data_IF_887196106458
#
_entry.id   IF_887196106458
#
_cell.length_a   1.000
_cell.length_b   1.000
_cell.length_c   1.000
_cell.angle_alpha   90.00
_cell.angle_beta   90.00
_cell.angle_gamma   90.00
#
_symmetry.space_group_name_H-M   'P 1'
#
loop_
_entity.id
_entity.type
_entity.pdbx_description
1 polymer ?
#
# COMPACT_ATOMS: atom_id res chain seq x y z
N UNK A 1 1.34 16.27 -16.70
CA UNK A 1 2.08 14.98 -17.40
C UNK A 1 2.83 14.55 -16.40
N UNK A 2 2.53 12.84 -16.41
CA UNK A 2 3.02 12.00 -15.28
C UNK A 2 4.32 12.16 -14.97
N UNK A 3 4.95 12.67 -13.26
CA UNK A 3 6.04 12.86 -13.18
C UNK A 3 7.29 11.35 -13.35
N UNK A 4 6.46 10.30 -13.27
CA UNK A 4 7.39 8.84 -13.55
C UNK A 4 8.03 9.31 -15.37
N UNK A 5 6.39 9.17 -16.29
CA UNK A 5 6.95 9.29 -17.64
C UNK A 5 7.96 10.31 -17.85
N UNK A 6 7.31 11.91 -17.64
CA UNK A 6 8.54 12.63 -17.45
C UNK A 6 9.82 12.26 -17.48
N UNK A 7 10.17 11.37 -16.11
CA UNK A 7 11.78 11.26 -15.87
C UNK A 7 12.36 9.88 -17.10
N UNK A 8 11.24 9.12 -17.70
CA UNK A 8 11.76 8.74 -19.13
C UNK A 8 11.73 9.06 -20.15
N UNK A 9 11.28 10.31 -20.32
CA UNK A 9 11.17 11.35 -21.61
C UNK A 9 9.82 10.65 -22.67
N UNK A 10 8.97 9.68 -21.82
CA UNK A 10 7.81 9.13 -22.29
C UNK A 10 7.10 10.62 -22.45
N UNK A 11 5.96 10.21 -23.21
CA UNK A 11 4.82 11.18 -23.47
C UNK A 11 3.51 9.81 -23.08
N UNK A 12 3.73 8.69 -22.78
CA UNK A 12 2.16 8.07 -22.48
C UNK A 12 3.07 6.49 -21.60
N UNK A 13 2.35 5.68 -21.49
CA UNK A 13 2.44 4.75 -21.26
C UNK A 13 2.91 3.25 -21.84
N UNK A 14 2.21 3.61 -23.88
CA UNK A 14 2.37 3.12 -24.39
C UNK A 14 3.76 3.19 -24.85
N UNK A 15 4.17 4.77 -25.14
CA UNK A 15 4.94 4.92 -25.64
C UNK A 15 6.26 5.23 -25.02
N UNK A 16 6.37 4.51 -23.53
CA UNK A 16 7.39 4.35 -22.37
C UNK A 16 7.63 2.98 -23.07
N UNK A 17 6.29 1.87 -23.27
CA UNK A 17 7.01 0.21 -23.27
C UNK A 17 7.46 0.45 -24.42
N UNK A 18 6.84 1.42 -25.57
CA UNK A 18 7.43 0.99 -26.71
C UNK A 18 9.00 1.28 -26.68
N UNK A 19 9.23 2.66 -25.92
CA UNK A 19 10.96 2.67 -25.95
C UNK A 19 11.97 2.08 -25.18
N UNK A 20 11.23 1.45 -24.38
CA UNK A 20 11.72 0.24 -23.72
C UNK A 20 11.74 -1.46 -23.94
N UNK A 21 11.70 -1.51 -25.47
CA UNK A 21 11.62 -2.42 -26.67
C UNK A 21 12.65 -2.46 -27.50
N UNK A 22 13.12 -0.70 -27.73
CA UNK A 22 13.92 -0.51 -28.28
C UNK A 22 15.00 0.44 -28.19
N UNK A 23 14.86 0.71 -26.73
CA UNK A 23 16.47 1.27 -26.22
C UNK A 23 16.61 0.60 -24.91
N UNK A 24 17.97 0.08 -25.12
CA UNK A 24 18.76 -1.32 -24.24
C UNK A 24 19.35 -0.12 -23.24
N UNK A 25 19.63 0.58 -22.79
CA UNK A 25 20.15 1.89 -22.08
C UNK A 25 18.83 2.60 -21.48
N UNK A 26 17.94 2.62 -21.93
CA UNK A 26 16.66 3.12 -21.43
C UNK A 26 16.00 2.08 -20.37
N UNK A 27 15.94 0.79 -20.88
CA UNK A 27 15.32 -0.45 -20.56
C UNK A 27 16.40 -0.95 -19.29
N UNK A 28 17.68 -1.00 -19.20
CA UNK A 28 18.97 -0.83 -18.10
C UNK A 28 17.90 0.31 -16.89
N UNK A 29 18.16 1.68 -17.02
CA UNK A 29 17.90 2.73 -16.29
C UNK A 29 16.31 2.41 -15.57
N UNK A 30 15.32 1.70 -16.29
CA UNK A 30 13.74 1.40 -16.01
C UNK A 30 14.55 0.29 -15.17
N UNK A 31 14.73 -0.69 -15.28
CA UNK A 31 15.58 -1.69 -13.93
C UNK A 31 16.24 -0.93 -12.91
N UNK A 32 16.83 -0.49 -13.09
CA UNK A 32 17.86 -0.15 -12.13
C UNK A 32 16.96 0.89 -11.24
N UNK A 33 15.93 1.21 -11.94
CA UNK A 33 15.04 1.84 -10.79
C UNK A 33 14.00 1.32 -10.06
N UNK A 34 13.56 0.25 -10.70
CA UNK A 34 12.45 -1.09 -10.10
C UNK A 34 13.51 -1.77 -9.38
N UNK A 35 14.92 -2.22 -8.97
CA UNK A 35 15.55 -2.68 -8.38
C UNK A 35 15.74 -1.68 -7.17
N UNK A 36 16.15 -0.34 -7.01
CA UNK A 36 16.05 0.44 -6.18
C UNK A 36 14.47 0.92 -5.16
N UNK A 37 13.81 0.74 -6.12
CA UNK A 37 12.30 0.55 -5.47
C UNK A 37 12.10 -0.74 -4.66
N UNK A 38 12.55 -1.73 -4.96
CA UNK A 38 12.51 -3.36 -3.75
C UNK A 38 12.95 -3.24 -2.75
N UNK A 39 14.23 -2.39 -2.85
CA UNK A 39 15.16 -2.36 -2.35
C UNK A 39 14.27 -1.49 -1.07
N UNK A 40 13.90 -0.42 -1.30
CA UNK A 40 13.03 0.90 -0.51
C UNK A 40 12.28 0.14 0.26
N UNK A 41 11.15 -0.84 -0.41
CA UNK A 41 10.03 -1.67 0.17
C UNK A 41 10.52 -2.42 0.99
N UNK A 42 12.05 -3.54 0.71
CA UNK A 42 12.36 -4.19 1.79
C UNK A 42 12.82 -3.49 2.88
N UNK A 43 13.40 -2.71 3.00
CA UNK A 43 13.57 -1.93 4.06
C UNK A 43 12.51 -1.39 4.94
N UNK A 44 11.45 -1.37 3.94
CA UNK A 44 10.29 -0.77 4.94
C UNK A 44 9.34 -2.10 5.44
N UNK A 45 9.90 -3.00 5.17
CA UNK A 45 9.04 -4.53 5.04
C UNK A 45 9.90 -4.86 6.83
N UNK A 46 11.03 -4.48 7.20
CA UNK A 46 11.77 -4.93 8.39
C UNK A 46 11.65 -3.87 9.09
N UNK A 47 11.02 -2.79 8.77
CA UNK A 47 10.75 -1.85 9.92
C UNK A 47 9.35 -2.23 10.33
N UNK A 48 9.18 -2.11 11.62
CA UNK A 48 8.08 -2.66 12.40
C UNK A 48 6.49 -1.66 11.96
N UNK A 49 5.44 -2.28 11.83
CA UNK A 49 4.56 -1.51 12.05
C UNK A 49 4.28 -1.17 13.23
N UNK A 50 3.54 0.35 13.68
CA UNK A 50 3.01 0.52 14.95
C UNK A 50 1.96 1.09 15.00
N UNK A 51 1.34 -0.18 15.48
CA UNK A 51 -0.06 -0.43 15.49
C UNK A 51 -1.10 -0.03 16.65
N UNK A 52 -0.38 -0.31 18.05
CA UNK A 52 -0.25 -0.28 19.41
C UNK A 52 0.66 0.29 20.42
N UNK A 53 0.53 1.32 21.22
CA UNK A 53 0.48 1.76 22.45
C UNK A 53 2.21 0.89 22.10
N UNK A 54 2.32 -0.02 23.03
CA UNK A 54 3.54 -0.77 23.51
C UNK A 54 4.51 -0.86 21.76
N UNK A 55 4.08 -0.81 21.05
CA UNK A 55 5.26 -0.63 19.81
C UNK A 55 5.55 0.35 18.97
N UNK A 56 5.16 1.53 19.84
CA UNK A 56 5.33 3.25 19.70
C UNK A 56 6.30 2.85 20.68
N UNK A 57 5.71 2.86 21.74
CA UNK A 57 6.79 2.83 23.40
C UNK A 57 8.39 2.20 23.11
N UNK A 58 8.16 0.88 22.40
CA UNK A 58 9.22 0.28 22.02
C UNK A 58 10.03 0.99 20.79
N UNK A 59 9.79 0.93 19.62
CA UNK A 59 10.48 1.99 18.61
C UNK A 59 11.05 3.36 19.54
N UNK A 60 10.46 3.98 19.77
CA UNK A 60 11.22 5.11 20.81
C UNK A 60 12.20 4.74 21.22
N UNK A 61 12.26 3.96 21.99
CA UNK A 61 13.15 3.27 23.41
C UNK A 61 13.82 2.50 22.09
N UNK A 62 14.21 1.64 21.52
CA UNK A 62 15.18 1.14 20.98
C UNK A 62 16.14 2.34 19.78
N UNK A 63 15.18 3.32 18.88
CA UNK A 63 15.80 4.52 18.24
C UNK A 63 16.54 5.13 19.78
N UNK A 64 16.51 4.95 20.62
CA UNK A 64 17.12 6.35 21.36
C UNK A 64 16.28 7.68 22.03
N UNK A 65 15.32 8.27 21.61
CA UNK A 65 14.39 9.24 21.45
C UNK A 65 14.26 9.86 22.80
N UNK A 66 14.73 9.05 23.76
CA UNK A 66 14.59 9.95 25.08
C UNK A 66 15.63 10.67 25.63
N UNK A 67 16.66 10.67 24.84
CA UNK A 67 17.90 11.65 24.30
C UNK A 67 17.71 12.83 23.72
N UNK A 68 16.92 12.53 22.87
CA UNK A 68 16.51 14.55 22.06
C UNK A 68 15.81 15.43 22.84
N UNK A 69 16.30 16.67 22.75
CA UNK A 69 16.04 17.90 23.22
C UNK A 69 15.05 18.25 21.90
N UNK A 70 14.56 17.53 21.09
CA UNK A 70 13.34 18.40 20.00
C UNK A 70 12.46 17.14 19.35
N UNK A 71 11.52 17.94 19.43
CA UNK A 71 10.22 17.08 19.00
C UNK A 71 10.97 16.76 17.61
N UNK A 72 9.94 15.59 17.47
CA UNK A 72 10.00 14.91 16.26
C UNK A 72 8.52 13.67 15.54
N UNK A 73 8.75 14.42 13.98
CA UNK A 73 7.37 13.90 13.67
C UNK A 73 7.36 12.99 12.64
N UNK A 74 7.56 11.65 13.04
CA UNK A 74 7.61 10.11 12.43
C UNK A 74 6.32 10.45 11.66
N UNK A 75 6.70 10.07 10.13
CA UNK A 75 5.38 10.25 9.38
C UNK A 75 5.52 8.51 8.88
N UNK A 76 4.46 7.68 8.91
CA UNK A 76 3.87 6.31 8.81
C UNK A 76 2.96 6.54 7.43
N UNK A 77 3.45 5.05 6.93
CA UNK A 77 2.59 4.66 5.78
C UNK A 77 1.17 3.94 6.07
N UNK A 78 0.51 3.56 4.55
CA UNK A 78 -0.75 2.87 5.00
C UNK A 78 -0.70 2.03 5.75
N UNK A 79 0.08 1.08 5.70
CA UNK A 79 0.59 0.10 7.17
C UNK A 79 0.76 0.34 7.93
N UNK A 80 1.24 1.41 8.56
CA UNK A 80 1.52 2.06 10.04
C UNK A 80 3.05 2.02 10.08
N UNK A 81 4.02 1.80 9.26
CA UNK A 81 5.28 1.92 9.48
C UNK A 81 5.92 2.90 9.06
N UNK A 82 7.15 3.78 9.80
CA UNK A 82 7.94 4.65 9.80
C UNK A 82 8.76 4.93 8.37
N UNK A 83 8.50 5.97 8.19
CA UNK A 83 9.03 6.52 6.62
C UNK A 83 9.72 7.41 6.26
N UNK A 84 9.74 8.80 7.19
CA UNK A 84 10.21 9.66 7.57
C UNK A 84 10.29 10.07 9.42
N UNK A 85 11.28 10.70 9.60
CA UNK A 85 11.41 11.64 10.73
C UNK A 85 11.86 13.16 10.66
N UNK A 86 10.65 14.24 10.92
CA UNK A 86 11.41 15.17 10.97
C UNK A 86 11.26 16.16 12.23
N UNK A 87 12.57 16.34 12.40
CA UNK A 87 12.66 17.14 13.66
C UNK A 87 11.95 18.48 13.78
N UNK A 88 11.22 18.90 15.17
CA UNK A 88 10.69 19.84 14.80
C UNK A 88 10.72 21.15 15.82
N UNK A 89 10.97 22.29 15.94
CA UNK A 89 10.93 23.21 16.76
C UNK A 89 9.69 23.38 17.59
N UNK A 90 10.02 22.96 18.96
CA UNK A 90 9.15 23.15 20.26
C UNK A 90 8.35 24.16 20.20
N UNK A 91 8.71 25.30 19.67
CA UNK A 91 8.41 26.68 19.87
C UNK A 91 7.66 26.92 18.69
N UNK A 92 7.32 26.19 17.53
CA UNK A 92 6.28 26.17 16.81
C UNK A 92 5.67 24.32 15.87
N UNK A 93 5.56 23.49 17.21
CA UNK A 93 4.73 22.37 17.27
C UNK A 93 3.62 22.49 16.55
N UNK A 94 3.10 23.48 16.32
CA UNK A 94 1.48 23.51 15.52
C UNK A 94 1.88 23.91 13.99
N UNK A 95 3.27 23.87 13.72
CA UNK A 95 3.11 24.14 12.26
C UNK A 95 4.12 23.05 11.50
N UNK A 96 3.72 23.21 10.51
CA UNK A 96 4.06 22.31 9.02
C UNK A 96 4.59 23.30 7.93
N UNK A 97 5.98 23.52 8.19
CA UNK A 97 6.71 24.78 7.40
C UNK A 97 6.44 23.78 5.83
N UNK A 98 6.98 24.88 4.49
CA UNK A 98 6.91 24.52 3.63
C UNK A 98 7.56 23.65 2.47
N UNK A 99 8.60 23.42 3.61
CA UNK A 99 9.81 22.25 3.56
C UNK A 99 9.32 20.40 4.07
N UNK A 100 8.48 20.64 4.86
CA UNK A 100 7.94 19.63 5.69
C UNK A 100 6.59 19.08 4.83
N UNK A 101 6.02 20.17 4.54
CA UNK A 101 4.75 19.60 3.52
C UNK A 101 5.27 19.54 2.12
N UNK A 102 5.99 20.30 1.70
CA UNK A 102 6.98 19.62 0.28
C UNK A 102 7.40 18.24 0.56
N UNK A 103 7.76 17.44 1.51
CA UNK A 103 8.35 16.32 1.21
C UNK A 103 7.65 15.33 1.34
N UNK A 104 6.41 15.54 2.66
CA UNK A 104 4.97 14.73 2.85
C UNK A 104 4.18 14.44 1.62
N UNK A 105 4.29 15.79 1.01
CA UNK A 105 3.22 15.05 -0.64
C UNK A 105 4.47 14.75 -1.50
N UNK A 106 5.84 14.14 -1.12
CA UNK A 106 6.43 14.11 -2.12
C UNK A 106 6.89 12.28 -1.16
N UNK A 107 6.88 12.22 -0.25
CA UNK A 107 6.86 10.37 0.95
C UNK A 107 5.92 9.75 -0.36
N UNK A 108 6.08 8.36 -0.33
CA UNK A 108 5.09 7.34 -0.75
C UNK A 108 4.23 7.41 0.26
N UNK A 109 2.72 6.93 0.04
CA UNK A 109 1.65 6.07 0.21
C UNK A 109 1.55 6.97 1.93
N UNK A 110 1.66 8.58 2.65
CA UNK A 110 2.01 8.86 3.97
C UNK A 110 0.36 8.92 3.94
N UNK A 111 0.14 8.73 5.66
CA UNK A 111 -1.40 8.36 6.23
C UNK A 111 -1.53 8.75 7.12
N UNK A 112 -0.26 8.55 7.96
CA UNK A 112 -0.51 8.95 9.78
C UNK A 112 0.83 9.09 10.37
N UNK A 113 0.25 9.99 11.12
CA UNK A 113 2.22 10.65 12.05
C UNK A 113 1.90 9.94 13.44
N UNK A 114 3.24 9.77 13.96
CA UNK A 114 2.93 9.95 15.82
C UNK A 114 4.27 11.00 15.67
N UNK A 115 3.37 12.36 16.97
CA UNK A 115 4.58 12.89 17.20
C UNK A 115 5.14 12.34 19.08
N UNK A 116 6.47 12.30 18.21
CA UNK A 116 7.47 12.12 19.58
C UNK A 116 7.82 14.04 20.30
N UNK A 117 7.66 13.97 21.57
CA UNK A 117 7.86 15.69 21.87
C UNK A 117 8.96 15.38 23.55
N UNK A 118 10.06 15.67 23.28
CA UNK A 118 10.68 15.80 25.24
C UNK A 118 10.02 16.90 26.03
N UNK A 119 9.84 16.11 27.33
CA UNK A 119 8.92 16.33 28.14
C UNK A 119 8.92 17.84 28.34
N UNK A 120 8.39 18.45 28.24
CA UNK A 120 7.81 19.97 28.07
C UNK A 120 6.31 20.68 28.27
N UNK A 121 5.64 21.22 29.37
CA UNK A 121 4.85 22.18 29.35
C UNK A 121 3.23 22.10 28.87
N UNK A 122 2.74 23.14 29.21
CA UNK A 122 0.97 22.92 28.80
C UNK A 122 0.82 23.20 27.32
N UNK A 123 1.89 23.49 27.07
CA UNK A 123 2.09 23.92 25.28
C UNK A 123 2.19 22.60 24.64
N UNK A 124 2.70 21.64 25.48
CA UNK A 124 2.69 20.08 23.94
C UNK A 124 1.83 19.59 24.25
N UNK A 125 0.53 19.84 25.10
CA UNK A 125 -0.56 19.27 25.12
C UNK A 125 -1.97 20.05 24.36
N UNK A 126 -1.72 21.21 24.18
CA UNK A 126 -2.42 22.02 23.59
C UNK A 126 -1.84 22.38 21.45
N UNK A 127 -0.48 22.53 21.32
CA UNK A 127 -0.23 22.77 20.23
C UNK A 127 -0.78 20.91 19.50
N UNK A 128 -0.81 19.92 19.72
CA UNK A 128 -1.04 18.99 18.93
C UNK A 128 -1.98 19.24 18.42
N UNK A 129 -3.11 19.44 18.87
CA UNK A 129 -4.61 19.89 18.62
C UNK A 129 -4.20 20.55 16.59
N UNK A 130 -3.69 21.87 16.92
CA UNK A 130 -3.26 22.27 15.50
C UNK A 130 -2.87 22.03 14.41
N UNK A 131 -1.66 21.28 15.04
CA UNK A 131 -0.51 19.98 14.35
C UNK A 131 -1.68 19.33 13.77
N UNK A 132 -2.15 18.39 14.50
CA UNK A 132 -3.03 17.29 13.81
C UNK A 132 -4.16 18.20 12.79
N UNK A 133 -4.51 18.76 12.85
CA UNK A 133 -5.35 19.91 11.72
C UNK A 133 -4.88 20.19 11.37
N UNK A 134 -3.53 20.89 10.77
CA UNK A 134 -2.80 21.30 9.26
C UNK A 134 -2.13 19.82 9.05
N UNK A 135 -2.26 18.95 9.64
CA UNK A 135 -1.76 17.47 8.95
C UNK A 135 -3.04 16.67 8.03
N UNK A 136 -3.58 17.19 8.87
CA UNK A 136 -5.56 16.58 8.15
C UNK A 136 -5.27 17.31 6.54
N UNK A 137 -5.25 18.48 6.50
CA UNK A 137 -4.98 19.56 5.05
C UNK A 137 -4.02 18.68 3.96
N UNK A 138 -3.62 17.61 4.76
CA UNK A 138 -2.19 17.14 3.66
C UNK A 138 -2.86 15.56 3.56
N UNK A 139 -3.85 15.27 4.53
CA UNK A 139 -4.35 14.12 4.44
C UNK A 139 -3.53 12.87 5.27
N UNK A 140 -2.87 13.48 6.40
CA UNK A 140 -2.33 12.82 7.31
C UNK A 140 -3.02 12.68 8.44
N UNK A 141 -3.07 11.55 9.05
CA UNK A 141 -3.72 11.66 10.65
C UNK A 141 -2.76 11.38 11.83
N UNK A 142 -2.99 12.24 12.75
CA UNK A 142 -1.99 12.40 13.90
C UNK A 142 -2.52 11.23 15.18
N UNK A 143 -1.60 10.08 14.67
CA UNK A 143 -2.20 8.90 15.96
C UNK A 143 -2.23 8.87 17.02
N UNK A 144 -1.11 9.07 17.37
CA UNK A 144 0.29 9.52 18.83
C UNK A 144 0.67 10.20 19.16
N UNK A 145 0.80 10.49 20.11
CA UNK A 145 1.84 11.60 21.02
C UNK A 145 2.62 11.04 22.08
N UNK A 146 3.69 10.58 21.38
CA UNK A 146 4.90 9.85 22.77
C UNK A 146 5.59 11.18 23.37
N UNK A 147 5.47 11.02 24.97
CA UNK A 147 6.20 11.93 25.65
C UNK A 147 7.41 11.21 26.37
N UNK A 148 8.90 11.56 26.11
CA UNK A 148 9.82 10.73 26.85
C UNK A 148 10.85 11.59 27.53
N UNK A 149 11.51 11.20 28.62
CA UNK A 149 12.39 12.17 29.77
C UNK A 149 13.57 11.02 28.84
N UNK A 150 14.71 11.29 30.29
CA UNK A 150 15.82 10.58 30.13
C UNK A 150 15.77 9.41 30.78
N UNK A 151 14.96 8.69 30.88
CA UNK A 151 14.55 7.27 31.03
C UNK A 151 13.62 6.33 30.86
N UNK A 152 12.35 6.99 30.68
CA UNK A 152 11.00 6.36 29.80
C UNK A 152 10.88 7.20 28.34
N UNK A 153 9.69 6.35 28.09
CA UNK A 153 8.85 6.63 27.13
C UNK A 153 7.41 6.36 27.12
N UNK A 154 6.38 7.22 26.95
CA UNK A 154 5.23 6.77 27.46
C UNK A 154 3.98 7.38 26.30
N UNK A 155 3.44 6.42 25.50
CA UNK A 155 2.20 7.29 24.82
C UNK A 155 1.25 7.69 25.77
N UNK A 156 0.83 9.19 25.16
CA UNK A 156 -0.01 9.70 26.38
C UNK A 156 -1.68 10.20 25.68
N UNK A 157 -1.45 10.12 24.85
CA UNK A 157 -2.66 10.33 23.70
C UNK A 157 -2.72 9.21 22.37
N UNK A 158 -3.59 8.78 22.08
CA UNK A 158 -4.17 7.87 20.66
C UNK A 158 -5.75 8.94 20.56
N UNK A 159 -5.66 10.07 19.85
CA UNK A 159 -6.31 10.83 18.74
C UNK A 159 -7.19 10.04 18.26
N UNK A 160 -7.40 8.73 18.00
CA UNK A 160 -9.07 7.91 17.62
C UNK A 160 -10.04 7.65 19.13
N UNK A 161 -8.68 7.49 20.28
CA UNK A 161 -10.19 7.11 21.18
C UNK A 161 -10.54 7.90 22.08
N UNK A 162 -10.03 9.68 22.03
CA UNK A 162 -10.73 10.88 22.79
C UNK A 162 -10.32 10.58 24.85
N UNK A 163 -9.06 10.01 24.54
CA UNK A 163 -8.61 9.90 26.12
C UNK A 163 -7.70 11.14 26.29
N UNK A 164 -8.77 12.26 26.53
CA UNK A 164 -8.00 13.36 27.49
C UNK A 164 -7.20 12.90 29.10
N UNK A 165 -6.06 13.12 29.23
CA UNK A 165 -5.35 13.12 30.42
C UNK A 165 -5.64 14.19 30.95
N UNK A 166 -5.76 14.48 32.41
CA UNK A 166 -6.10 15.65 33.27
C UNK A 166 -4.52 16.02 33.51
N UNK A 167 -3.92 17.52 33.10
CA UNK A 167 -2.90 17.46 33.79
C UNK A 167 -2.02 17.27 35.18
N UNK A 168 -2.98 16.57 35.70
CA UNK A 168 -3.10 15.94 37.39
C UNK A 168 -2.25 14.52 37.11
N UNK A 169 -2.35 13.88 36.39
CA UNK A 169 -1.55 12.85 36.06
C UNK A 169 -0.27 12.82 35.70
N UNK A 170 0.31 13.60 34.92
CA UNK A 170 1.63 13.76 34.85
C UNK A 170 2.40 14.73 35.84
N UNK A 171 1.80 14.79 37.08
CA UNK A 171 2.46 15.33 38.02
C UNK A 171 3.05 14.18 39.12
N UNK A 172 1.95 13.04 38.87
CA UNK A 172 2.42 11.62 39.27
C UNK A 172 3.68 11.04 39.17
N UNK A 173 3.72 11.21 37.94
CA UNK A 173 5.14 10.66 37.00
C UNK A 173 6.76 11.45 37.22
N UNK A 174 6.93 11.93 38.40
CA UNK A 174 7.96 12.88 39.33
C UNK A 174 8.90 12.76 37.92
N UNK A 175 8.69 13.95 37.32
CA UNK A 175 9.51 14.82 36.32
C UNK A 175 10.63 15.76 36.99
N UNK A 176 11.79 16.06 36.77
CA UNK A 176 12.53 17.03 36.86
C UNK A 176 13.15 16.84 35.84
N UNK A 177 13.27 18.11 35.38
CA UNK A 177 14.23 18.86 34.36
C UNK A 177 15.84 18.48 34.58
N UNK A 178 16.19 17.14 33.95
CA UNK A 178 17.87 16.63 33.83
C UNK A 178 18.25 17.41 32.51
N UNK A 179 19.49 17.29 32.69
CA UNK A 179 19.93 17.90 31.50
C UNK A 179 20.18 16.26 30.58
N UNK A 180 19.55 16.66 29.62
CA UNK A 180 19.50 15.66 28.35
C UNK A 180 20.38 15.68 27.39
N UNK A 181 21.34 14.66 27.37
CA UNK A 181 22.64 14.79 26.53
C UNK A 181 22.20 14.81 24.89
N UNK A 182 22.75 15.29 24.14
CA UNK A 182 22.38 15.28 22.67
C UNK A 182 22.63 13.54 21.77
N UNK A 183 21.60 14.15 21.01
CA UNK A 183 21.30 12.39 20.63
C UNK A 183 22.72 11.56 19.43
N UNK A 184 23.43 10.96 20.03
CA UNK A 184 24.69 10.72 19.54
C UNK A 184 24.90 10.67 17.64
N UNK A 185 23.36 10.31 17.30
CA UNK A 185 23.75 10.13 15.76
C UNK A 185 22.21 10.45 15.68
N UNK A 186 21.97 11.54 14.49
CA UNK A 186 20.91 12.22 14.19
C UNK A 186 19.94 10.73 13.11
N UNK A 187 18.74 10.28 13.89
CA UNK A 187 18.12 9.26 12.61
C UNK A 187 18.39 9.91 11.49
N UNK A 188 19.34 8.93 10.58
CA UNK A 188 19.01 8.98 9.23
C UNK A 188 17.73 8.44 8.71
N UNK A 189 17.95 9.62 8.16
CA UNK A 189 16.17 9.62 7.33
C UNK A 189 15.42 8.24 6.62
N UNK A 190 15.01 7.86 7.37
CA UNK A 190 14.53 6.67 7.01
C UNK A 190 14.60 5.51 5.53
N UNK A 191 14.55 6.61 4.65
CA UNK A 191 15.45 6.19 3.42
C UNK A 191 15.17 7.73 2.42
N UNK A 192 16.57 7.37 1.85
CA UNK A 192 16.67 8.77 0.72
C UNK A 192 16.67 7.86 -0.36
N UNK A 193 15.54 7.77 -1.21
CA UNK A 193 15.77 7.27 -2.86
C UNK A 193 16.91 8.36 -3.38
N UNK A 194 18.51 8.02 -3.60
CA UNK A 194 19.66 8.52 -4.36
C UNK A 194 19.84 8.09 -5.87
N UNK A 195 18.95 7.66 -6.42
CA UNK A 195 19.59 7.23 -7.50
C UNK A 195 18.58 7.93 -8.88
N UNK A 196 19.39 8.68 -9.46
CA UNK A 196 19.09 9.18 -11.18
C UNK A 196 17.60 10.58 -10.89
N UNK A 197 18.09 11.28 -9.54
CA UNK A 197 16.94 11.87 -8.91
C UNK A 197 15.60 11.61 -8.86
N UNK A 198 15.42 9.88 -9.22
CA UNK A 198 14.04 10.11 -9.26
C UNK A 198 13.51 9.92 -8.03
N UNK A 199 12.38 10.78 -7.64
CA UNK A 199 11.70 11.14 -6.35
C UNK A 199 10.90 10.05 -6.13
N UNK A 200 10.18 10.20 -5.06
CA UNK A 200 9.77 9.02 -4.74
C UNK A 200 8.16 9.18 -4.87
N UNK A 201 7.76 10.27 -5.02
CA UNK A 201 6.36 10.66 -5.73
C UNK A 201 6.19 10.37 -7.16
N UNK A 202 7.09 10.00 -7.73
CA UNK A 202 7.26 8.92 -9.35
C UNK A 202 7.02 7.42 -9.12
N UNK A 203 6.27 7.09 -7.91
CA UNK A 203 5.69 5.62 -7.64
C UNK A 203 4.83 5.37 -7.95
N UNK A 204 3.32 5.92 -7.92
CA UNK A 204 2.45 5.94 -8.82
C UNK A 204 2.51 5.65 -9.75
N UNK A 205 3.24 6.53 -11.23
CA UNK A 205 3.36 6.66 -12.26
C UNK A 205 4.24 5.51 -12.94
N UNK A 206 4.87 4.91 -11.48
CA UNK A 206 5.54 3.30 -11.89
C UNK A 206 4.52 2.26 -11.88
N UNK A 207 3.45 2.30 -11.13
CA UNK A 207 2.57 1.46 -10.70
C UNK A 207 1.16 1.49 -11.62
N UNK A 208 1.33 2.82 -12.07
CA UNK A 208 0.22 2.83 -13.50
C UNK A 208 1.13 2.66 -14.61
N UNK A 209 2.17 2.78 -15.09
CA UNK A 209 3.05 1.66 -15.68
C UNK A 209 2.63 0.18 -15.64
N UNK A 210 3.26 -0.38 -14.54
CA UNK A 210 2.98 -2.18 -14.32
C UNK A 210 1.62 -2.10 -14.85
N UNK A 211 0.53 -1.56 -13.84
CA UNK A 211 -0.63 -1.99 -14.84
C UNK A 211 -1.37 -1.91 -15.99
N UNK A 212 -0.92 -0.80 -16.44
CA UNK A 212 -1.23 -0.59 -18.53
C UNK A 212 -0.27 -1.71 -19.03
N UNK A 213 1.19 -2.30 -18.50
CA UNK A 213 1.74 -3.58 -19.38
C UNK A 213 1.05 -4.88 -18.53
N UNK A 214 0.67 -5.26 -17.27
CA UNK A 214 -0.02 -6.17 -16.64
C UNK A 214 -1.30 -6.59 -17.88
N UNK A 215 -2.28 -5.71 -18.02
CA UNK A 215 -3.45 -5.59 -18.63
C UNK A 215 -3.04 -5.85 -20.28
N UNK A 216 -1.95 -5.39 -21.30
CA UNK A 216 -1.73 -5.73 -21.91
C UNK A 216 -0.62 -7.28 -22.38
N UNK A 217 -0.24 -7.49 -20.99
CA UNK A 217 0.33 -9.05 -20.91
C UNK A 217 -0.54 -10.07 -20.91
N UNK A 218 -2.01 -9.86 -19.71
CA UNK A 218 -2.70 -10.48 -19.91
C UNK A 218 -3.97 -11.11 -20.57
N UNK A 219 -4.23 -9.81 -21.51
CA UNK A 219 -5.26 -9.81 -22.19
C UNK A 219 -4.64 -10.71 -23.42
N UNK A 220 -6.02 -11.83 -24.25
CA UNK A 220 -6.05 -12.82 -24.90
C UNK A 220 -5.27 -14.14 -24.07
N UNK A 221 -4.53 -14.16 -22.65
CA UNK A 221 -4.42 -15.58 -22.36
C UNK A 221 -5.85 -16.17 -21.83
N UNK A 222 -5.76 -17.99 -22.15
CA UNK A 222 -6.68 -18.01 -21.43
C UNK A 222 -6.55 -18.74 -20.08
N UNK A 223 -7.38 -18.94 -18.92
CA UNK A 223 -7.32 -18.48 -17.46
C UNK A 223 -6.84 -20.25 -17.25
N UNK A 224 -6.91 -21.16 -17.96
CA UNK A 224 -6.44 -22.40 -17.47
C UNK A 224 -4.81 -22.76 -18.38
N UNK A 225 -5.12 -22.70 -19.72
CA UNK A 225 -3.90 -23.36 -20.74
C UNK A 225 -2.90 -21.92 -20.20
N UNK A 226 -3.18 -20.95 -19.72
CA UNK A 226 -1.83 -20.13 -20.00
C UNK A 226 -1.73 -19.73 -17.88
N UNK A 227 -2.49 -20.42 -17.21
CA UNK A 227 -2.08 -20.23 -15.82
C UNK A 227 -0.72 -19.99 -15.35
N UNK A 228 0.20 -20.89 -15.82
CA UNK A 228 1.97 -20.10 -15.04
C UNK A 228 1.95 -19.36 -15.41
N UNK A 229 1.84 -18.54 -16.58
CA UNK A 229 2.09 -17.71 -17.55
C UNK A 229 1.71 -16.33 -17.11
N UNK A 230 0.15 -16.63 -16.86
CA UNK A 230 -0.69 -15.52 -15.97
C UNK A 230 0.12 -15.35 -14.50
N UNK A 231 0.22 -16.14 -13.90
CA UNK A 231 1.32 -15.74 -12.11
C UNK A 231 2.53 -15.31 -12.35
N UNK A 232 2.76 -16.11 -13.25
CA UNK A 232 4.48 -15.19 -14.02
C UNK A 232 4.05 -13.67 -13.70
N UNK A 233 3.41 -13.18 -14.79
CA UNK A 233 3.03 -12.27 -15.05
C UNK A 233 2.68 -10.96 -13.98
N UNK A 234 1.69 -11.48 -13.13
CA UNK A 234 1.06 -11.27 -11.89
C UNK A 234 2.19 -10.70 -10.87
N UNK A 235 3.28 -11.57 -10.70
CA UNK A 235 3.91 -11.34 -9.89
C UNK A 235 5.60 -10.45 -10.43
N UNK A 236 5.30 -10.74 -11.61
CA UNK A 236 6.35 -9.46 -12.40
C UNK A 236 5.93 -7.75 -12.38
N UNK A 237 4.49 -8.13 -12.24
CA UNK A 237 3.62 -6.60 -12.70
C UNK A 237 3.30 -6.14 -11.00
N UNK A 238 2.97 -6.96 -9.74
CA UNK A 238 2.28 -6.62 -8.08
C UNK A 238 3.00 -6.53 -7.94
N UNK A 239 4.44 -7.71 -7.58
CA UNK A 239 4.97 -8.03 -6.84
C UNK A 239 5.81 -6.37 -6.25
N UNK A 240 6.13 -6.25 -4.77
CA UNK A 240 7.00 -5.06 -4.23
C UNK A 240 6.46 -3.85 -4.46
N UNK A 241 4.90 -3.82 -4.87
CA UNK A 241 3.78 -2.73 -4.99
C UNK A 241 3.78 -2.07 -3.21
N UNK A 242 3.87 -0.82 -2.86
CA UNK A 242 4.14 -0.29 -1.47
C UNK A 242 2.30 -0.59 -0.49
N UNK A 243 1.65 -0.82 -1.57
CA UNK A 243 0.05 -0.82 -1.28
C UNK A 243 -0.66 -1.80 -1.77
N UNK A 244 -1.16 -2.26 -1.00
CA UNK A 244 -2.65 -2.98 -1.69
C UNK A 244 -3.21 -2.71 -2.65
N UNK A 245 -3.04 -3.37 -3.80
CA UNK A 245 -3.89 -3.08 -5.16
C UNK A 245 -4.83 -4.16 -5.65
N UNK A 246 -6.48 -3.27 -6.34
CA UNK A 246 -6.71 -4.96 -6.67
C UNK A 246 -7.19 -4.69 -7.75
N UNK A 247 -7.20 -5.55 -8.79
CA UNK A 247 -8.23 -5.56 -10.15
C UNK A 247 -8.72 -6.86 -10.50
N UNK A 248 -9.68 -6.75 -11.65
CA UNK A 248 -10.51 -8.08 -11.32
C UNK A 248 -10.06 -8.24 -13.13
N UNK A 249 -9.73 -9.37 -13.79
CA UNK A 249 -9.60 -10.33 -14.69
C UNK A 249 -10.48 -10.22 -15.10
N UNK A 250 -11.53 -9.95 -16.15
CA UNK A 250 -12.91 -10.39 -16.95
C UNK A 250 -12.46 -11.36 -18.09
N UNK A 251 -12.94 -12.63 -17.92
CA UNK A 251 -13.24 -13.78 -18.31
C UNK A 251 -14.60 -13.40 -19.86
N UNK A 252 -14.48 -14.01 -20.80
CA UNK A 252 -15.43 -14.38 -21.70
C UNK A 252 -16.00 -15.90 -21.45
N UNK A 253 -16.84 -15.56 -22.06
CA UNK A 253 -17.21 -17.33 -22.31
C UNK A 253 -16.65 -18.64 -22.28
N UNK A 254 -15.37 -18.35 -23.38
CA UNK A 254 -14.49 -19.44 -23.49
C UNK A 254 -12.89 -19.25 -22.54
N UNK A 255 -13.11 -18.73 -21.13
CA UNK A 255 -12.05 -18.81 -20.13
C UNK A 255 -11.29 -17.98 -21.02
N UNK A 256 -11.02 -16.75 -21.69
CA UNK A 256 -9.93 -15.79 -21.99
C UNK A 256 -10.14 -14.42 -21.34
N UNK A 257 -8.97 -13.66 -20.97
CA UNK A 257 -9.00 -12.71 -20.22
C UNK A 257 -9.10 -12.00 -21.55
N UNK A 258 -10.20 -10.80 -21.62
CA UNK A 258 -10.37 -10.19 -22.54
C UNK A 258 -10.35 -8.76 -21.92
N UNK A 259 -10.73 -8.00 -20.67
CA UNK A 259 -10.00 -7.04 -19.91
C UNK A 259 -9.68 -7.04 -18.28
N UNK A 260 -9.10 -6.35 -17.85
CA UNK A 260 -8.04 -6.09 -16.50
C UNK A 260 -8.37 -5.16 -16.32
N UNK A 261 -9.24 -4.70 -15.17
CA UNK A 261 -9.38 -3.60 -14.50
C UNK A 261 -8.90 -3.03 -13.26
N UNK A 262 -8.85 -2.09 -12.43
CA UNK A 262 -8.45 -1.76 -11.36
C UNK A 262 -9.78 -1.31 -10.44
N UNK A 263 -10.24 -2.20 -9.40
CA UNK A 263 -11.03 -1.53 -8.57
C UNK A 263 -10.80 -1.07 -7.14
N UNK A 264 -10.97 0.14 -7.59
CA UNK A 264 -10.77 1.15 -6.18
C UNK A 264 -11.35 0.40 -4.53
N UNK A 265 -10.09 -0.59 -4.05
CA UNK A 265 -10.38 -0.49 -2.71
C UNK A 265 -10.65 0.73 -1.78
N UNK A 266 -11.83 1.10 -1.56
CA UNK A 266 -11.76 2.43 -0.75
C UNK A 266 -11.06 1.66 0.21
N UNK A 267 -10.48 3.38 1.03
CA UNK A 267 -9.60 3.48 2.47
C UNK A 267 -10.26 3.77 3.14
N UNK A 268 -10.50 2.75 4.50
CA UNK A 268 -10.74 3.47 5.78
C UNK A 268 -11.15 2.08 6.60
N UNK A 269 -10.68 1.55 7.63
CA UNK A 269 -10.62 1.09 8.24
C UNK A 269 -11.89 0.12 8.62
N UNK A 270 -11.56 -1.17 8.62
CA UNK A 270 -12.30 -2.38 8.54
C UNK A 270 -12.54 -2.39 7.02
N UNK A 271 -11.72 -3.35 6.29
CA UNK A 271 -11.54 -4.38 5.19
C UNK A 271 -13.25 -5.00 5.02
N UNK A 272 -14.42 -4.29 4.89
CA UNK A 272 -14.89 -4.60 3.40
C UNK A 272 -14.78 -4.22 2.50
N UNK A 273 -13.68 -4.68 2.24
CA UNK A 273 -13.32 -4.88 0.45
C UNK A 273 -14.76 -4.49 -0.63
N UNK A 274 -15.45 -3.72 -0.91
CA UNK A 274 -16.34 -3.17 -1.78
C UNK A 274 -17.21 -4.40 -2.80
N UNK A 275 -17.03 -5.33 -1.98
CA UNK A 275 -18.19 -6.21 -3.04
C UNK A 275 -18.91 -5.50 -4.17
N UNK A 276 -19.61 -5.01 -3.52
CA UNK A 276 -20.51 -3.71 -4.66
C UNK A 276 -20.06 -3.41 -5.58
N UNK A 277 -18.66 -2.56 -5.18
CA UNK A 277 -17.42 -2.09 -5.78
C UNK A 277 -16.85 -3.31 -7.19
N UNK A 278 -16.65 -4.09 -6.92
CA UNK A 278 -16.32 -5.56 -7.53
C UNK A 278 -17.15 -6.13 -8.44
N UNK A 279 -18.11 -5.88 -7.90
CA UNK A 279 -19.56 -6.71 -8.46
C UNK A 279 -19.59 -5.55 -9.86
N UNK A 280 -20.42 -4.33 -9.14
CA UNK A 280 -20.81 -3.44 -10.42
C UNK A 280 -19.60 -3.28 -11.23
N UNK A 281 -18.43 -3.53 -10.88
CA UNK A 281 -17.51 -3.05 -12.38
C UNK A 281 -17.45 -4.43 -13.20
N UNK A 282 -17.43 -5.62 -12.42
CA UNK A 282 -17.47 -7.06 -13.20
C UNK A 282 -18.67 -6.95 -14.14
N UNK A 283 -19.60 -6.51 -14.06
CA UNK A 283 -20.95 -6.82 -14.52
C UNK A 283 -21.11 -5.30 -15.77
N UNK A 284 -20.78 -4.12 -15.29
CA UNK A 284 -20.60 -2.86 -16.09
C UNK A 284 -19.48 -3.46 -17.80
N UNK A 285 -18.72 -4.10 -16.81
CA UNK A 285 -17.92 -4.72 -18.31
C UNK A 285 -18.08 -6.09 -19.21
N UNK A 286 -19.32 -6.40 -18.92
CA UNK A 286 -19.89 -7.59 -19.19
C UNK A 286 -19.35 -8.68 -19.31
N UNK A 287 -18.43 -9.21 -18.32
CA UNK A 287 -17.64 -10.16 -17.71
C UNK A 287 -18.65 -11.37 -17.74
N UNK A 288 -18.03 -12.90 -18.23
CA UNK A 288 -18.99 -13.99 -18.15
C UNK A 288 -18.87 -14.11 -16.80
N UNK A 289 -17.41 -14.29 -16.14
CA UNK A 289 -17.08 -15.00 -15.26
C UNK A 289 -15.79 -13.82 -14.90
N UNK A 290 -15.53 -13.81 -13.59
CA UNK A 290 -13.48 -12.83 -13.32
C UNK A 290 -12.79 -13.33 -12.45
N UNK A 291 -11.89 -13.38 -12.28
CA UNK A 291 -10.60 -13.48 -11.47
C UNK A 291 -10.85 -12.30 -10.23
N UNK A 292 -10.36 -12.41 -9.14
CA UNK A 292 -10.20 -11.25 -8.53
C UNK A 292 -8.57 -11.49 -8.08
N UNK A 293 -7.93 -10.70 -8.26
CA UNK A 293 -6.33 -10.58 -7.60
C UNK A 293 -6.04 -9.01 -7.15
N UNK A 294 -5.11 -9.56 -5.46
CA UNK A 294 -4.73 -8.23 -5.19
C UNK A 294 -3.37 -8.69 -4.81
N UNK A 295 -2.54 -7.78 -4.20
CA UNK A 295 -0.86 -7.36 -3.87
C UNK A 295 -0.81 -7.77 -2.38
N UNK A 296 -0.08 -8.88 -2.05
CA UNK A 296 0.33 -8.47 -0.64
C UNK A 296 1.54 -7.58 -0.55
N UNK A 297 2.08 -6.26 0.19
CA UNK A 297 2.89 -5.37 -0.40
C UNK A 297 4.59 -6.46 0.91
N UNK A 298 3.87 -7.17 1.35
CA UNK A 298 4.67 -8.23 2.49
C UNK A 298 5.38 -9.24 1.75
N UNK A 299 4.69 -9.05 0.75
CA UNK A 299 5.39 -10.52 -0.27
C UNK A 299 5.15 -11.53 -0.04
N UNK A 300 4.62 -11.48 1.59
CA UNK A 300 4.03 -13.39 1.74
C UNK A 300 2.43 -13.58 0.99
N UNK A 301 2.22 -14.12 0.07
CA UNK A 301 1.10 -14.67 -0.67
C UNK A 301 -0.42 -15.28 0.03
N UNK A 302 0.31 -15.67 1.39
CA UNK A 302 -0.73 -16.31 2.11
C UNK A 302 -2.16 -15.46 2.66
N UNK A 303 -3.33 -16.10 2.34
CA UNK A 303 -4.50 -15.33 2.36
C UNK A 303 -5.17 -15.06 3.92
N UNK A 304 -5.17 -13.45 4.16
CA UNK A 304 -5.56 -13.34 5.00
C UNK A 304 -7.08 -13.45 5.42
N UNK A 305 -7.57 -13.13 6.83
CA UNK A 305 -9.09 -14.07 7.26
C UNK A 305 -9.84 -12.93 6.46
N UNK A 306 -9.91 -11.56 6.54
CA UNK A 306 -10.25 -10.38 5.39
C UNK A 306 -10.51 -11.12 3.95
N UNK A 307 -9.29 -11.85 2.89
CA UNK A 307 -9.28 -12.41 1.60
C UNK A 307 -10.58 -13.19 2.18
N UNK A 308 -10.24 -14.44 3.08
CA UNK A 308 -11.67 -15.27 3.32
C UNK A 308 -13.14 -14.76 3.56
N UNK A 309 -13.30 -14.17 3.93
CA UNK A 309 -13.96 -13.51 4.03
C UNK A 309 -15.19 -12.89 2.54
N UNK A 310 -14.24 -11.84 2.17
CA UNK A 310 -14.32 -11.04 0.81
C UNK A 310 -14.79 -12.43 0.04
N UNK A 311 -13.50 -13.45 -0.66
CA UNK A 311 -13.61 -14.48 -1.14
C UNK A 311 -14.84 -15.48 -0.96
N UNK A 312 -15.24 -15.58 0.12
CA UNK A 312 -16.75 -16.38 0.41
C UNK A 312 -17.70 -15.37 0.14
N UNK A 313 -18.15 -14.27 0.08
CA UNK A 313 -19.27 -13.24 0.39
C UNK A 313 -18.83 -13.33 -1.63
N UNK A 314 -18.33 -12.57 -2.58
CA UNK A 314 -18.19 -12.56 -3.51
C UNK A 314 -18.40 -13.91 -4.55
N UNK A 315 -18.20 -15.23 -4.00
CA UNK A 315 -18.28 -16.34 -4.26
C UNK A 315 -19.88 -16.69 -4.37
N UNK A 316 -20.63 -16.50 -3.30
CA UNK A 316 -22.27 -16.34 -2.98
C UNK A 316 -22.88 -15.51 -3.63
N UNK A 317 -22.49 -14.09 -3.70
CA UNK A 317 -23.18 -12.85 -4.44
C UNK A 317 -23.06 -13.25 -6.12
N UNK A 318 -21.54 -13.45 -6.50
CA UNK A 318 -21.24 -13.32 -8.04
C UNK A 318 -22.19 -14.57 -8.78
N UNK A 319 -21.84 -15.51 -7.58
CA UNK A 319 -22.88 -16.61 -8.83
C UNK A 319 -24.65 -16.16 -8.92
N UNK A 320 -25.27 -15.60 -8.32
CA UNK A 320 -26.71 -15.33 -8.26
C UNK A 320 -26.94 -14.27 -9.34
N UNK A 321 -25.57 -13.66 -10.00
CA UNK A 321 -25.84 -12.23 -10.78
C UNK A 321 -24.92 -13.12 -12.44
N UNK A 322 -25.13 -14.34 -12.23
CA UNK A 322 -24.53 -14.75 -13.73
C UNK A 322 -23.48 -14.28 -14.25
N UNK A 323 -22.00 -13.34 -13.34
CA UNK A 323 -20.91 -13.25 -13.52
C UNK A 323 -20.33 -13.71 -12.44
N UNK A 324 -20.10 -15.52 -11.91
CA UNK A 324 -19.41 -15.57 -10.96
C UNK A 324 -17.61 -15.39 -10.88
N UNK A 325 -17.44 -15.50 -9.51
CA UNK A 325 -15.74 -15.55 -9.42
C UNK A 325 -15.16 -16.63 -10.08
N UNK A 326 -14.14 -16.90 -10.92
CA UNK A 326 -13.60 -18.09 -11.28
C UNK A 326 -12.14 -18.44 -10.24
N UNK A 327 -11.77 -17.47 -9.55
CA UNK A 327 -10.73 -17.75 -9.09
C UNK A 327 -10.45 -16.58 -8.04
N UNK A 328 -9.50 -16.71 -6.96
CA UNK A 328 -8.68 -15.16 -6.55
C UNK A 328 -7.35 -15.51 -6.38
N UNK A 329 -6.16 -14.99 -7.10
CA UNK A 329 -4.90 -14.28 -6.59
C UNK A 329 -4.65 -13.38 -5.63
N UNK A 330 -3.72 -14.13 -4.97
CA UNK A 330 -3.21 -13.19 -3.63
C UNK A 330 -1.55 -13.14 -4.19
N UNK A 331 -1.36 -11.91 -4.78
CA UNK A 331 0.25 -11.87 -5.74
C UNK A 331 1.29 -11.39 -4.01
N UNK A 332 1.98 -12.31 -3.87
CA UNK A 332 3.36 -12.17 -3.40
C UNK A 332 4.38 -12.40 -3.82
N UNK A 333 5.59 -13.04 -3.10
CA UNK A 333 6.79 -13.74 -4.17
C UNK A 333 6.39 -14.71 -4.61
N UNK A 334 5.45 -15.47 -4.95
CA UNK A 334 4.57 -16.30 -5.60
C UNK A 334 2.80 -15.63 -6.04
N UNK A 335 2.40 -16.59 -5.99
CA UNK A 335 0.84 -16.13 -6.59
C UNK A 335 0.19 -17.05 -6.04
N UNK A 336 -0.45 -17.24 -4.86
CA UNK A 336 -1.38 -17.94 -4.07
C UNK A 336 -2.82 -17.87 -4.81
N UNK A 337 -3.40 -19.26 -5.17
CA UNK A 337 -4.72 -19.57 -5.81
C UNK A 337 -6.07 -19.58 -5.01
N UNK A 338 -6.45 -19.43 -4.41
CA UNK A 338 -7.85 -19.93 -4.01
C UNK A 338 -8.56 -20.76 -4.22
N UNK A 339 -8.36 -21.43 -5.38
CA UNK A 339 -9.17 -22.55 -6.18
C UNK A 339 -7.72 -23.55 -5.37
N UNK A 340 -6.33 -23.10 -5.74
CA UNK A 340 -5.47 -24.60 -5.52
C UNK A 340 -5.50 -24.56 -4.05
N UNK A 341 -5.69 -23.84 -3.55
CA UNK A 341 -5.49 -24.00 -1.62
C UNK A 341 -6.88 -24.58 -1.47
N UNK A 342 -7.81 -24.90 -2.01
CA UNK A 342 -9.15 -25.14 -1.96
C UNK A 342 -10.00 -24.64 -0.73
N UNK A 343 -9.59 -23.41 -0.79
CA UNK A 343 -10.61 -22.35 -0.14
C UNK A 343 -11.57 -21.67 -0.78
N UNK A 344 -11.51 -22.25 -2.02
CA UNK A 344 -13.01 -22.38 -2.90
C UNK A 344 -12.93 -23.41 -3.57
N UNK A 345 -14.59 -23.58 -3.96
CA UNK A 345 -14.47 -24.26 -5.15
C UNK A 345 -14.38 -24.00 -6.46
N UNK A 346 -13.14 -24.66 -7.09
CA UNK A 346 -12.89 -24.37 -8.68
C UNK A 346 -14.10 -24.65 -9.09
N UNK A 347 -14.80 -23.68 -10.26
CA UNK A 347 -15.49 -23.73 -11.25
C UNK A 347 -15.02 -24.88 -12.41
N UNK A 348 -14.34 -26.21 -12.27
CA UNK A 348 -13.47 -27.19 -13.14
C UNK A 348 -14.16 -26.97 -14.52
N UNK A 349 -15.72 -26.75 -14.28
CA UNK A 349 -16.41 -27.50 -15.21
C UNK A 349 -16.80 -25.99 -16.54
N UNK A 350 -16.64 -24.79 -15.80
CA UNK A 350 -17.10 -23.28 -16.04
C UNK A 350 -16.95 -23.49 -18.07
N UNK A 351 -15.57 -23.76 -18.26
CA UNK A 351 -15.43 -23.81 -19.66
C UNK A 351 -15.36 -24.74 -20.68
N UNK A 352 -15.64 -25.73 -19.95
CA UNK A 352 -15.57 -27.61 -20.35
C UNK A 352 -16.88 -27.66 -21.25
N UNK A 353 -17.44 -26.66 -21.55
CA UNK A 353 -18.58 -26.89 -23.12
C UNK A 353 -18.60 -25.86 -23.73
N UNK A 354 -17.73 -25.79 -25.02
CA UNK A 354 -17.90 -24.96 -26.36
C UNK A 354 -17.31 -25.52 -27.18
N UNK A 355 -16.86 -26.73 -27.46
CA UNK A 355 -16.30 -27.91 -28.30
C UNK A 355 -17.68 -28.89 -28.53
N UNK A 356 -19.01 -28.42 -28.94
CA UNK A 356 -20.10 -28.79 -29.57
C UNK A 356 -19.19 -28.24 -31.07
N UNK A 357 -18.87 -29.15 -31.84
CA UNK A 357 -18.71 -29.06 -33.23
C UNK A 357 -19.92 -29.19 -34.01
N UNK A 358 -20.05 -27.72 -34.97
CA UNK A 358 -21.23 -27.87 -35.37
C UNK A 358 -20.88 -28.87 -36.37
N UNK A 359 -21.74 -30.00 -36.36
CA UNK A 359 -21.58 -31.01 -37.29
C UNK A 359 -22.39 -30.11 -38.61
N UNK A 360 -21.12 -30.19 -39.79
CA UNK A 360 -21.81 -29.07 -40.86
C UNK A 360 -22.45 -30.43 -41.87
N UNK A 361 -22.69 -31.36 -41.28
CA UNK A 361 -22.99 -32.51 -42.14
C UNK A 361 -24.69 -32.96 -42.14
N UNK A 362 -25.42 -31.81 -41.11
CA UNK A 362 -26.55 -31.82 -40.71
C UNK A 362 -27.36 -30.78 -41.87
N UNK A 363 -26.74 -30.24 -42.53
CA UNK A 363 -27.54 -29.35 -43.60
C UNK A 363 -28.10 -29.97 -44.54
N UNK A 364 -27.65 -31.02 -45.04
CA UNK A 364 -27.75 -31.60 -46.62
C UNK A 364 -28.63 -32.77 -46.26
N UNK A 365 -29.44 -32.93 -45.75
CA UNK A 365 -30.83 -34.40 -45.70
C UNK A 365 -31.87 -33.86 -45.67
#
# INVERSE_FOLDING_TARGET
MNPFLKAFNATSNADLKKQLQEDDVLLKRFNDYQSEFEKFNVSLQETPSLRNQVQVEEFFREHNFFTTQKAHLILLNTVLKPVRDYVLDLKKLDEIDKSIAMDIVKTPTPRAAILYTPLTTLDTILKPKVLNKNLSLLGIELLDIAVGNDKHVEVISRYKENIFFSPSSLGELGFKESSIPELDKPLEPFQKLEIYDLKPNYLYGYHDFKHFDAEEKLKGLHIETNKEDIKKILVEQYRGQPYETADILCLDNNGYVYEVDRVNVGSTSSATVDVYGILNRSLDLGAHAFVMVHNHPSGNPTPSEADMILTTTLNKVSSKLDCPIYDHFVVGHHVASFVELSLMKGKETMFENLSLDLDIDDLER
#
